data_IF_511021172366
#
_entry.id   IF_511021172366
#
_cell.length_a   1.000
_cell.length_b   1.000
_cell.length_c   1.000
_cell.angle_alpha   90.00
_cell.angle_beta   90.00
_cell.angle_gamma   90.00
#
_symmetry.space_group_name_H-M   'P 1'
#
loop_
_entity.id
_entity.type
_entity.pdbx_description
1 polymer ?
#
# COMPACT_ATOMS: atom_id res chain seq x y z
N UNK A 1 6.34 -17.86 7.45
CA UNK A 1 7.68 -17.56 8.50
C UNK A 1 8.27 -16.13 8.00
N UNK A 2 7.64 -15.31 8.54
CA UNK A 2 8.92 -14.02 8.70
C UNK A 2 9.67 -14.19 10.15
N UNK A 3 10.01 -15.25 10.00
CA UNK A 3 11.01 -16.07 11.72
C UNK A 3 12.54 -15.11 11.73
N UNK A 4 12.73 -14.32 10.37
CA UNK A 4 13.73 -13.77 11.14
C UNK A 4 13.42 -12.11 9.42
N UNK A 5 12.98 -11.49 9.79
CA UNK A 5 12.15 -10.38 9.28
C UNK A 5 13.97 -9.84 9.65
N UNK A 6 14.43 -8.75 8.53
CA UNK A 6 15.95 -7.96 8.50
C UNK A 6 15.03 -6.70 9.48
N UNK A 7 16.18 -6.33 10.06
CA UNK A 7 16.01 -5.44 10.89
C UNK A 7 15.60 -3.74 10.33
N UNK A 8 15.92 -3.94 9.43
CA UNK A 8 15.90 -3.06 8.53
C UNK A 8 13.84 -2.73 8.04
N UNK A 9 13.66 -4.09 7.78
CA UNK A 9 11.94 -4.37 7.59
C UNK A 9 11.27 -4.36 8.77
N UNK A 10 11.57 -5.04 9.83
CA UNK A 10 11.50 -4.22 11.39
C UNK A 10 11.01 -2.97 11.19
N UNK A 11 11.79 -2.56 11.41
CA UNK A 11 11.56 -0.79 11.51
C UNK A 11 10.63 0.03 10.60
N UNK A 12 10.57 -0.72 9.55
CA UNK A 12 10.07 -0.07 8.95
C UNK A 12 8.62 -1.02 8.83
N UNK A 13 7.92 -1.67 9.29
CA UNK A 13 6.73 -2.16 9.69
C UNK A 13 6.20 -1.29 11.10
N UNK A 14 7.57 -1.12 11.83
CA UNK A 14 6.97 -0.25 12.80
C UNK A 14 6.53 1.35 12.83
N UNK A 15 7.10 1.83 12.33
CA UNK A 15 6.74 2.68 11.56
C UNK A 15 5.46 3.11 10.51
N UNK A 16 5.16 2.18 9.86
CA UNK A 16 3.94 1.68 9.20
C UNK A 16 3.08 1.52 10.42
N UNK A 17 3.35 0.95 11.85
CA UNK A 17 2.40 0.62 12.49
C UNK A 17 1.83 1.91 13.15
N UNK A 18 2.69 2.88 13.25
CA UNK A 18 2.68 3.91 13.76
C UNK A 18 1.32 5.06 13.39
N UNK A 19 1.44 4.63 12.01
CA UNK A 19 0.46 5.46 11.10
C UNK A 19 -0.97 5.23 11.13
N UNK A 20 -1.57 6.92 11.63
CA UNK A 20 -3.45 6.45 11.61
C UNK A 20 -4.14 6.62 11.12
N UNK A 21 -4.19 5.09 10.58
CA UNK A 21 -5.44 4.66 9.18
C UNK A 21 -7.16 5.02 9.78
N UNK A 22 -7.26 5.60 10.98
CA UNK A 22 -8.28 5.85 11.31
C UNK A 22 -9.19 6.95 10.59
N UNK A 23 -8.46 8.15 10.18
CA UNK A 23 -8.78 9.21 9.72
C UNK A 23 -9.35 8.52 8.17
N UNK A 24 -8.60 7.98 7.65
CA UNK A 24 -8.53 7.07 6.19
C UNK A 24 -9.63 6.24 6.05
N UNK A 25 -10.43 5.37 6.85
CA UNK A 25 -11.33 4.68 7.05
C UNK A 25 -12.80 5.82 7.40
N UNK A 26 -12.38 6.60 8.28
CA UNK A 26 -13.63 7.68 8.03
C UNK A 26 -13.59 8.28 6.61
N UNK A 27 -12.57 8.61 6.29
CA UNK A 27 -12.81 9.06 4.80
C UNK A 27 -13.38 8.28 3.72
N UNK A 28 -13.08 7.06 3.76
CA UNK A 28 -13.46 5.80 2.92
C UNK A 28 -15.00 5.80 3.48
N UNK A 29 -15.78 5.78 4.47
CA UNK A 29 -16.93 5.48 4.95
C UNK A 29 -17.83 7.01 4.63
N UNK A 30 -17.02 7.59 4.77
CA UNK A 30 -18.27 8.98 3.94
C UNK A 30 -18.61 8.53 2.38
N UNK A 31 -20.42 8.70 2.55
CA UNK A 31 -20.84 8.45 1.73
C UNK A 31 -20.79 9.70 0.32
N UNK A 32 -20.16 11.18 1.32
CA UNK A 32 -20.30 11.82 0.57
C UNK A 32 -19.22 12.45 -0.39
N UNK A 33 -18.52 12.04 0.05
CA UNK A 33 -16.77 12.27 -0.02
C UNK A 33 -15.64 11.51 -0.31
N UNK A 34 -16.07 10.26 -0.17
CA UNK A 34 -15.36 9.01 0.20
C UNK A 34 -16.36 8.04 -0.60
N UNK A 35 -16.19 6.89 -0.41
CA UNK A 35 -16.56 5.80 -1.52
C UNK A 35 -17.52 5.13 -0.28
N UNK A 36 -18.02 5.69 0.31
CA UNK A 36 -19.35 5.40 1.24
C UNK A 36 -19.70 3.72 1.77
N UNK A 37 -18.27 3.23 2.14
CA UNK A 37 -17.97 1.49 2.22
C UNK A 37 -18.43 1.73 3.81
N UNK A 38 -18.67 0.11 3.90
CA UNK A 38 -19.06 -0.05 5.06
C UNK A 38 -17.59 0.03 5.95
N UNK A 39 -17.45 -0.11 7.28
CA UNK A 39 -16.37 0.37 8.03
C UNK A 39 -15.87 -1.38 8.00
N UNK A 40 -16.41 -2.23 8.04
CA UNK A 40 -15.11 -4.09 7.65
C UNK A 40 -14.65 -3.36 6.16
N UNK A 41 -15.34 -2.89 5.06
CA UNK A 41 -14.92 -3.03 3.78
C UNK A 41 -13.64 -2.25 3.43
N UNK A 42 -13.91 -0.82 4.43
CA UNK A 42 -12.47 0.19 4.39
C UNK A 42 -11.49 -0.72 5.11
N UNK A 43 -11.73 -1.23 6.37
CA UNK A 43 -10.91 -2.08 6.89
C UNK A 43 -9.67 -3.15 6.42
N UNK A 44 -10.43 -3.77 5.79
CA UNK A 44 -10.08 -4.54 4.75
C UNK A 44 -9.45 -4.51 3.78
N UNK A 45 -10.03 -3.04 2.76
CA UNK A 45 -9.33 -2.61 2.04
C UNK A 45 -7.62 -1.79 2.63
N UNK A 46 -7.60 -1.10 3.79
CA UNK A 46 -6.99 -0.53 4.25
C UNK A 46 -5.40 -1.73 4.50
N UNK A 47 -5.94 -3.15 5.24
CA UNK A 47 -4.65 -3.69 5.32
C UNK A 47 -4.12 -4.27 3.39
N UNK A 48 -5.46 -4.23 2.51
CA UNK A 48 -4.43 -4.66 1.77
C UNK A 48 -3.29 -3.23 0.94
N UNK A 49 -3.79 -2.26 1.48
CA UNK A 49 -2.87 -0.79 1.39
C UNK A 49 -1.46 -1.16 1.74
N UNK A 50 -1.80 -1.74 3.48
CA UNK A 50 -0.66 -1.42 4.18
C UNK A 50 0.19 -2.80 3.44
N UNK A 51 -0.36 -3.90 3.21
CA UNK A 51 0.51 -4.95 2.42
C UNK A 51 1.25 -4.30 1.08
N UNK A 52 0.41 -3.50 0.04
CA UNK A 52 0.91 -2.62 -0.90
C UNK A 52 1.98 -1.68 -0.49
N UNK A 53 2.32 -0.87 0.40
CA UNK A 53 2.94 -0.36 1.02
C UNK A 53 4.35 -0.87 1.30
N UNK A 54 4.52 -1.71 2.19
CA UNK A 54 5.67 -3.09 2.65
C UNK A 54 6.04 -3.11 0.98
N UNK A 55 5.43 -3.54 -0.47
CA UNK A 55 5.61 -4.28 -1.29
C UNK A 55 6.72 -3.02 -2.40
N UNK A 56 6.09 -1.58 -1.62
CA UNK A 56 7.02 -0.67 -2.43
C UNK A 56 8.37 -0.34 -1.87
N UNK A 57 8.29 -0.98 -0.45
CA UNK A 57 9.57 -0.64 0.26
C UNK A 57 10.40 -1.59 -0.05
N UNK A 58 10.10 -3.49 -0.44
CA UNK A 58 10.63 -4.12 0.05
C UNK A 58 11.69 -4.37 -1.92
N UNK A 59 11.17 -3.70 -2.54
CA UNK A 59 10.98 -3.63 -4.07
C UNK A 59 11.05 -1.89 -4.70
N UNK A 60 12.31 -1.03 -4.14
CA UNK A 60 12.35 0.00 -4.22
C UNK A 60 12.63 -0.12 -6.12
N UNK A 61 12.78 -0.91 -6.76
CA UNK A 61 13.50 -1.06 -7.95
C UNK A 61 12.58 -1.32 -9.31
N UNK A 62 11.15 -1.90 -8.61
CA UNK A 62 10.12 -1.86 -9.56
C UNK A 62 9.15 -1.69 -9.57
N UNK A 63 8.33 -1.79 -10.50
CA UNK A 63 6.85 -0.58 -10.80
C UNK A 63 5.87 -1.65 -9.49
N UNK A 64 5.64 -1.38 -8.84
CA UNK A 64 4.25 -2.11 -8.04
C UNK A 64 3.01 -1.72 -8.38
N UNK A 65 2.10 -2.22 -9.32
CA UNK A 65 0.89 -1.74 -9.21
C UNK A 65 -0.21 -2.06 -8.54
N UNK A 66 -0.87 -1.22 -7.88
CA UNK A 66 -2.03 -1.18 -6.80
C UNK A 66 -3.02 -2.02 -7.58
N UNK A 67 -3.59 -2.91 -6.82
CA UNK A 67 -5.23 -3.38 -7.81
C UNK A 67 -6.21 -2.13 -7.22
N UNK A 68 -7.35 -2.08 -7.86
CA UNK A 68 -8.53 -1.22 -7.92
C UNK A 68 -8.87 -0.89 -6.86
N UNK A 69 -8.93 -1.77 -6.23
CA UNK A 69 -9.34 -1.25 -4.54
C UNK A 69 -8.37 -0.98 -3.91
N UNK A 70 -7.29 -1.20 -3.92
CA UNK A 70 -5.84 -0.53 -3.03
C UNK A 70 -5.54 1.27 -3.60
N UNK A 71 -5.82 1.28 -5.13
CA UNK A 71 -6.04 2.18 -6.00
C UNK A 71 -6.60 3.13 -4.88
N UNK A 72 -7.73 3.28 -5.04
CA UNK A 72 -8.89 4.00 -4.10
C UNK A 72 -8.67 4.51 -2.68
N UNK A 73 -8.17 3.25 -2.05
CA UNK A 73 -7.82 3.52 -0.84
C UNK A 73 -6.10 4.84 -0.71
N UNK A 74 -5.34 4.41 -1.57
CA UNK A 74 -4.36 5.18 -1.91
C UNK A 74 -4.64 6.80 -2.43
N UNK A 75 -5.55 6.61 -3.46
CA UNK A 75 -6.78 8.38 -3.77
C UNK A 75 -6.86 8.98 -2.79
N UNK A 76 -7.36 8.14 -1.58
CA UNK A 76 -8.27 8.81 -0.52
C UNK A 76 -6.99 9.39 0.97
N UNK A 77 -6.17 8.32 0.52
CA UNK A 77 -5.06 9.16 1.48
C UNK A 77 -4.25 10.43 1.25
N UNK A 78 -4.07 10.31 -0.49
CA UNK A 78 -3.26 11.70 -0.90
C UNK A 78 -4.38 12.61 -0.73
N UNK A 79 -5.86 12.88 -0.74
CA UNK A 79 -6.36 13.91 -0.19
C UNK A 79 -6.18 14.80 0.66
N UNK A 80 -5.84 14.29 1.72
CA UNK A 80 -4.99 15.43 2.83
C UNK A 80 -3.64 14.94 2.87
N UNK A 81 -3.33 15.67 1.49
CA UNK A 81 -1.75 16.29 1.42
C UNK A 81 -0.56 16.29 2.44
N UNK A 82 -1.15 16.77 3.55
CA UNK A 82 -0.12 17.26 4.80
C UNK A 82 -0.29 16.39 5.28
N UNK A 83 -1.13 15.53 5.37
CA UNK A 83 -0.95 13.64 6.37
C UNK A 83 -0.35 12.71 5.36
N UNK A 84 -0.73 12.77 3.98
CA UNK A 84 0.04 12.33 3.10
C UNK A 84 1.53 11.91 3.29
N UNK A 85 1.75 13.70 2.77
CA UNK A 85 3.08 13.98 3.01
C UNK A 85 4.41 13.35 4.31
N UNK A 86 3.72 13.75 5.57
CA UNK A 86 3.79 13.38 6.93
C UNK A 86 4.04 11.84 6.63
N UNK A 87 2.96 10.81 6.66
CA UNK A 87 3.04 9.64 6.54
C UNK A 87 4.35 9.14 5.50
N UNK A 88 4.34 8.91 4.05
CA UNK A 88 5.48 9.18 3.29
C UNK A 88 6.96 9.37 4.38
N UNK A 89 7.01 10.50 4.73
CA UNK A 89 8.41 10.71 5.54
C UNK A 89 8.90 10.12 6.63
N UNK A 90 7.78 9.90 7.13
CA UNK A 90 8.01 8.88 8.38
C UNK A 90 8.12 7.59 8.00
N UNK A 91 7.34 6.70 7.28
CA UNK A 91 7.60 5.42 6.67
C UNK A 91 8.81 4.88 5.12
N UNK A 92 8.69 6.09 4.62
CA UNK A 92 9.71 5.50 3.72
C UNK A 92 10.96 6.91 3.52
N UNK A 93 10.60 7.93 4.25
CA UNK A 93 11.63 8.46 4.48
C UNK A 93 12.32 9.75 2.88
N UNK A 94 11.06 9.18 2.16
CA UNK A 94 10.86 10.17 1.28
C UNK A 94 9.15 9.95 0.62
N UNK A 95 8.69 11.33 0.19
CA UNK A 95 7.56 11.02 -1.14
C UNK A 95 7.47 10.12 -1.64
N UNK A 96 6.25 8.97 -1.94
CA UNK A 96 5.98 8.33 -2.64
C UNK A 96 4.87 9.13 -3.77
N UNK A 97 5.00 9.21 -4.73
CA UNK A 97 4.45 9.47 -5.87
C UNK A 97 3.60 8.65 -6.52
N UNK A 98 2.06 8.89 -6.89
CA UNK A 98 1.33 8.46 -7.56
C UNK A 98 0.99 8.80 -8.89
N UNK A 99 0.71 8.00 -9.68
CA UNK A 99 1.23 7.93 -11.21
C UNK A 99 -0.39 7.79 -12.04
N UNK A 100 -1.59 8.60 -11.60
CA UNK A 100 -2.84 8.03 -11.76
C UNK A 100 -3.61 7.52 -13.45
N UNK A 101 -2.61 7.44 -14.23
CA UNK A 101 -2.69 7.25 -15.86
C UNK A 101 -1.98 5.82 -16.27
N UNK A 102 -1.62 5.29 -15.53
CA UNK A 102 -0.90 4.09 -16.07
C UNK A 102 0.26 4.47 -16.13
N UNK A 103 0.83 5.52 -15.93
CA UNK A 103 1.99 6.11 -16.53
C UNK A 103 2.79 5.31 -15.37
N UNK A 104 3.82 4.59 -16.15
CA UNK A 104 4.60 4.17 -15.12
C UNK A 104 5.89 5.69 -14.32
N UNK A 105 6.32 5.47 -13.38
CA UNK A 105 7.72 6.39 -13.50
C UNK A 105 8.32 6.38 -15.17
N UNK A 106 8.51 7.53 -15.39
CA UNK A 106 8.90 7.79 -16.51
C UNK A 106 10.15 7.61 -16.58
N UNK A 107 11.19 7.48 -15.85
CA UNK A 107 12.35 6.57 -16.02
C UNK A 107 12.57 5.10 -16.28
N UNK A 108 11.02 3.69 -15.68
CA UNK A 108 11.73 2.76 -15.26
C UNK A 108 10.25 2.07 -16.27
N UNK A 109 9.78 2.65 -17.26
CA UNK A 109 8.84 2.28 -17.62
C UNK A 109 8.43 1.02 -18.22
N UNK A 110 7.80 0.33 -17.58
CA UNK A 110 7.20 -1.48 -17.82
C UNK A 110 5.99 -1.48 -18.24
N UNK A 111 5.54 -2.66 -18.63
CA UNK A 111 4.22 -2.37 -19.03
C UNK A 111 3.37 -2.73 -17.85
N UNK A 112 2.30 -2.15 -17.31
CA UNK A 112 1.30 -2.46 -16.28
C UNK A 112 0.84 -3.65 -16.51
N UNK A 113 0.76 -4.05 -17.27
CA UNK A 113 -0.09 -5.14 -16.80
C UNK A 113 0.49 -6.41 -16.43
N UNK A 114 1.85 -6.29 -16.94
CA UNK A 114 2.99 -7.56 -16.35
C UNK A 114 3.92 -6.81 -15.50
N UNK A 115 3.46 -5.54 -14.65
CA UNK A 115 3.75 -5.24 -13.23
C UNK A 115 2.52 -5.45 -12.63
N UNK A 116 1.39 -5.30 -12.70
CA UNK A 116 -0.04 -5.62 -11.94
C UNK A 116 0.77 -7.24 -12.01
N UNK A 117 0.44 -7.78 -12.60
CA UNK A 117 1.19 -9.65 -12.60
C UNK A 117 1.96 -9.67 -11.37
N UNK A 118 2.92 -9.05 -11.72
CA UNK A 118 4.59 -9.40 -10.70
C UNK A 118 3.70 -8.94 -9.21
N UNK A 119 3.43 -7.88 -9.28
CA UNK A 119 2.73 -7.46 -7.83
C UNK A 119 1.78 -8.71 -7.29
N UNK A 120 1.00 -9.11 -7.89
CA UNK A 120 0.06 -10.30 -7.20
C UNK A 120 0.84 -11.46 -7.20
N UNK A 121 2.14 -11.88 -7.65
CA UNK A 121 2.68 -12.49 -7.49
C UNK A 121 3.40 -12.47 -5.89
N UNK A 122 4.11 -11.13 -5.75
CA UNK A 122 5.00 -10.56 -5.18
C UNK A 122 3.92 -10.67 -3.84
N UNK A 123 2.13 -10.35 -3.65
CA UNK A 123 1.31 -10.40 -2.62
C UNK A 123 1.55 -11.78 -2.15
N UNK A 124 1.13 -12.64 -3.31
CA UNK A 124 1.24 -14.35 -2.63
C UNK A 124 2.27 -14.35 -1.51
N UNK A 125 3.68 -14.22 -2.22
CA UNK A 125 4.86 -14.52 -1.75
C UNK A 125 5.03 -14.26 -0.17
N UNK A 126 4.99 -12.81 0.28
CA UNK A 126 4.81 -12.01 1.00
C UNK A 126 3.74 -12.25 2.17
N UNK A 127 2.80 -12.71 1.44
CA UNK A 127 1.24 -12.14 2.44
C UNK A 127 0.35 -13.39 2.62
N UNK A 128 0.76 -14.27 1.64
CA UNK A 128 0.08 -15.80 1.88
C UNK A 128 1.03 -16.27 3.20
N UNK A 129 0.12 -16.99 3.78
CA UNK A 129 0.41 -17.86 4.63
C UNK A 129 0.33 -19.23 3.82
N UNK A 130 1.18 -20.07 3.65
CA UNK A 130 1.22 -21.38 3.13
C UNK A 130 0.49 -22.03 4.30
N UNK A 131 0.08 -22.27 5.16
CA UNK A 131 -0.62 -23.29 6.08
C UNK A 131 0.28 -24.32 5.77
N UNK A 132 0.98 -24.86 6.25
CA UNK A 132 1.65 -26.06 6.36
C UNK A 132 0.94 -26.38 7.97
N UNK A 133 -0.11 -26.37 7.85
CA UNK A 133 -0.90 -27.38 8.76
C UNK A 133 -0.48 -29.11 8.66
N UNK A 134 -0.47 -30.08 9.11
CA UNK A 134 -0.23 -31.42 9.57
C UNK A 134 -1.05 -32.52 8.88
#
# INVERSE_FOLDING_TARGET
>A
MLTTLNPELKQFINRLNRVDFGTLAHQLTDPNNGEGWTLECATNAIEQYRKFLVLIYLYPDRTIVPSRTVDLVWHQAILDTQKYEKDCLEIFGRFIHHYPHGLVDPEHGEDTEVAFAETCQLLVKHFTSISLEE
#
